data_IF_558237868781
#
_entry.id   IF_558237868781
#
_cell.length_a   1.000
_cell.length_b   1.000
_cell.length_c   1.000
_cell.angle_alpha   90.00
_cell.angle_beta   90.00
_cell.angle_gamma   90.00
#
_symmetry.space_group_name_H-M   'P 1'
#
loop_
_entity.id
_entity.type
_entity.pdbx_description
1 polymer ?
#
# COMPACT_ATOMS: atom_id res chain seq x y z
N UNK A 1 3.59 -15.38 -2.21
CA UNK A 1 2.21 -15.04 -1.19
C UNK A 1 1.28 -13.73 -2.23
N UNK A 2 0.23 -13.61 -1.96
CA UNK A 2 -0.75 -12.46 -2.42
C UNK A 2 -1.10 -11.62 -1.29
N UNK A 3 -1.00 -10.41 -1.62
CA UNK A 3 -1.76 -9.72 -0.43
C UNK A 3 -2.33 -8.41 -0.70
N UNK A 4 -3.40 -7.86 -0.46
CA UNK A 4 -4.84 -7.15 -0.85
C UNK A 4 -4.71 -5.80 0.38
N UNK A 5 -4.18 -4.48 -0.28
CA UNK A 5 -4.31 -3.53 0.77
C UNK A 5 -5.38 -2.69 0.27
N UNK A 6 -6.39 -3.36 0.92
CA UNK A 6 -8.03 -2.69 0.78
C UNK A 6 -7.87 -1.30 1.53
N UNK A 7 -8.42 0.15 0.58
CA UNK A 7 -8.11 0.93 1.25
C UNK A 7 -9.53 0.99 2.52
N UNK A 8 -9.51 1.62 3.54
CA UNK A 8 -10.63 2.31 4.08
C UNK A 8 -11.64 3.17 3.75
N UNK A 9 -12.61 3.28 3.86
CA UNK A 9 -13.39 4.75 3.83
C UNK A 9 -12.66 5.43 3.73
N UNK A 10 -12.05 6.39 4.62
CA UNK A 10 -11.19 7.44 4.42
C UNK A 10 -9.94 7.46 3.84
N UNK A 11 -9.34 6.13 3.57
CA UNK A 11 -8.45 6.12 2.40
C UNK A 11 -8.39 6.12 0.91
N UNK A 12 -9.68 5.77 0.47
CA UNK A 12 -10.55 5.87 -0.53
C UNK A 12 -10.45 7.22 -1.03
N UNK A 13 -10.92 8.05 -0.20
CA UNK A 13 -11.55 9.15 0.15
C UNK A 13 -10.21 9.92 -0.84
N UNK A 14 -8.94 10.06 -0.05
CA UNK A 14 -7.69 10.31 -0.13
C UNK A 14 -7.25 9.96 -1.27
N UNK A 15 -7.18 8.32 -1.38
CA UNK A 15 -6.32 8.28 -2.79
C UNK A 15 -7.25 8.71 -4.20
N UNK A 16 -8.42 8.94 -4.47
CA UNK A 16 -9.60 10.09 -5.09
C UNK A 16 -8.74 10.69 -5.72
N UNK A 17 -7.87 11.73 -4.70
CA UNK A 17 -6.97 12.74 -5.14
C UNK A 17 -5.39 12.52 -5.75
N UNK A 18 -4.89 10.89 -6.30
CA UNK A 18 -3.83 10.71 -6.94
C UNK A 18 -5.06 10.21 -8.43
N UNK A 19 -3.64 9.91 -9.08
CA UNK A 19 -3.91 9.12 -10.34
C UNK A 19 -3.09 7.79 -10.07
N UNK A 20 -3.76 6.92 -10.49
CA UNK A 20 -2.86 5.22 -10.44
C UNK A 20 -1.36 4.79 -10.47
N UNK A 21 -0.90 5.87 -11.07
CA UNK A 21 0.59 6.09 -11.82
C UNK A 21 1.39 6.82 -10.47
N UNK A 22 1.35 7.57 -9.71
CA UNK A 22 1.65 8.24 -8.48
C UNK A 22 1.06 7.26 -7.44
N UNK A 23 0.16 6.76 -7.43
CA UNK A 23 -0.26 5.43 -6.17
C UNK A 23 0.91 4.50 -6.09
N UNK A 24 1.31 4.11 -7.78
CA UNK A 24 1.89 2.96 -7.67
C UNK A 24 3.36 3.34 -7.56
N UNK A 25 3.81 4.60 -7.67
CA UNK A 25 5.16 5.11 -7.53
C UNK A 25 5.39 5.36 -5.73
N UNK A 26 4.49 6.04 -5.48
CA UNK A 26 4.70 6.33 -4.22
C UNK A 26 4.16 4.92 -3.03
N UNK A 27 3.46 3.79 -3.18
CA UNK A 27 3.61 2.54 -2.67
C UNK A 27 5.06 2.12 -3.19
N UNK A 28 5.41 1.74 -4.21
CA UNK A 28 6.63 1.60 -4.73
C UNK A 28 7.86 1.73 -4.00
N UNK A 29 8.03 3.11 -3.45
CA UNK A 29 9.24 4.09 -2.97
C UNK A 29 9.25 3.63 -1.50
N UNK A 30 8.14 3.20 -1.33
CA UNK A 30 7.87 3.23 0.56
C UNK A 30 8.50 1.62 0.61
N UNK A 31 7.82 0.95 -0.19
CA UNK A 31 8.16 -0.64 -0.26
C UNK A 31 9.25 -0.85 0.00
N UNK A 32 10.20 -0.25 -0.88
CA UNK A 32 11.99 -0.61 -1.42
C UNK A 32 12.61 0.05 -0.44
N UNK A 33 11.95 1.14 0.37
CA UNK A 33 12.40 1.55 1.89
C UNK A 33 12.54 0.55 2.69
N UNK A 34 11.50 0.20 2.79
CA UNK A 34 10.94 -0.96 4.15
C UNK A 34 12.00 -2.21 4.01
N UNK A 35 11.85 -2.96 2.76
CA UNK A 35 12.31 -4.24 2.12
C UNK A 35 14.02 -3.82 2.76
N UNK A 36 14.48 -2.87 2.74
CA UNK A 36 15.54 -2.61 3.51
C UNK A 36 16.21 -3.40 4.74
N UNK A 37 14.84 -2.86 5.48
CA UNK A 37 15.00 -3.44 6.95
C UNK A 37 14.02 -5.02 7.14
N UNK A 38 13.19 -5.38 6.34
CA UNK A 38 12.75 -6.53 6.31
C UNK A 38 13.09 -7.36 5.66
N UNK A 39 13.59 -8.87 5.65
CA UNK A 39 13.71 -9.42 4.94
C UNK A 39 12.19 -10.20 4.10
N UNK A 40 12.53 -9.72 2.90
CA UNK A 40 11.20 -10.05 2.00
C UNK A 40 11.18 -9.19 0.43
N UNK A 41 11.16 -10.28 -0.35
CA UNK A 41 10.95 -9.63 -1.65
C UNK A 41 9.13 -9.48 -2.17
N UNK A 42 9.24 -8.28 -2.15
CA UNK A 42 7.79 -7.78 -2.99
C UNK A 42 7.87 -6.86 -4.26
N UNK A 43 6.70 -7.57 -5.14
CA UNK A 43 6.19 -6.98 -6.29
C UNK A 43 5.34 -6.51 -6.40
N UNK A 44 5.26 -5.14 -7.16
CA UNK A 44 4.11 -4.55 -7.66
C UNK A 44 3.82 -4.65 -9.07
N UNK A 45 2.65 -5.55 -9.14
CA UNK A 45 2.24 -6.22 -10.74
C UNK A 45 1.75 -4.76 -11.49
N UNK A 46 1.96 -3.91 -12.44
CA UNK A 46 1.58 -2.90 -13.14
C UNK A 46 -0.26 -3.67 -13.21
N UNK A 47 -0.25 -5.01 -13.64
CA UNK A 47 -1.33 -5.38 -14.15
C UNK A 47 -2.52 -5.19 -13.32
N UNK A 48 -2.01 -5.53 -12.26
CA UNK A 48 -3.18 -5.63 -11.10
C UNK A 48 -3.68 -4.45 -10.37
N UNK A 49 -2.93 -3.32 -10.63
CA UNK A 49 -2.94 -1.99 -10.31
C UNK A 49 -3.43 -1.04 -11.30
N UNK A 50 -3.79 -1.55 -12.36
CA UNK A 50 -4.36 -0.36 -12.89
C UNK A 50 -5.94 0.40 -12.94
N UNK A 51 -5.84 0.12 -11.92
CA UNK A 51 -7.36 0.51 -11.76
C UNK A 51 -7.66 1.09 -9.89
N UNK A 52 -6.71 1.28 -9.79
CA UNK A 52 -6.37 1.53 -7.91
C UNK A 52 -7.67 2.14 -7.11
N UNK A 53 -8.07 2.70 -7.71
CA UNK A 53 -9.10 4.33 -6.94
C UNK A 53 -10.25 3.44 -7.46
N UNK A 54 -10.78 2.66 -8.46
CA UNK A 54 -11.74 2.15 -8.85
C UNK A 54 -12.21 0.88 -7.56
N UNK A 55 -11.03 0.14 -7.66
CA UNK A 55 -11.21 -1.19 -7.26
C UNK A 55 -10.93 -0.81 -5.39
N UNK A 56 -10.29 0.66 -4.69
CA UNK A 56 -10.40 0.47 -3.88
C UNK A 56 -9.04 -0.75 -2.79
N UNK A 57 -8.31 -0.95 -3.45
CA UNK A 57 -7.36 -2.05 -3.48
C UNK A 57 -5.94 -1.47 -4.06
N UNK A 58 -4.98 -1.53 -3.48
CA UNK A 58 -3.36 -1.91 -3.90
C UNK A 58 -3.15 -3.53 -3.67
N UNK A 59 -2.80 -4.11 -4.34
CA UNK A 59 -2.30 -5.31 -4.64
C UNK A 59 -0.57 -5.66 -4.50
N UNK A 60 -0.20 -6.32 -4.18
CA UNK A 60 1.46 -6.69 -4.14
C UNK A 60 1.55 -8.43 -3.80
N UNK A 61 2.66 -8.84 -4.44
CA UNK A 61 3.15 -10.55 -4.40
C UNK A 61 4.47 -10.24 -3.51
N UNK A 62 4.23 -11.41 -2.58
CA UNK A 62 5.73 -11.17 -1.61
C UNK A 62 5.78 -12.77 -2.35
N UNK A 63 7.52 -12.42 -2.00
CA UNK A 63 8.19 -14.04 -2.07
C UNK A 63 9.30 -13.94 -1.04
N UNK A 64 10.12 -15.24 -0.60
CA UNK A 64 11.36 -14.95 0.38
C UNK A 64 10.78 -14.31 1.61
N UNK A 65 9.47 -14.52 1.98
CA UNK A 65 9.33 -14.01 3.27
C UNK A 65 9.88 -14.33 4.11
N UNK A 66 10.74 -13.60 5.16
CA UNK A 66 11.29 -14.07 5.78
C UNK A 66 11.09 -13.13 7.57
N UNK A 67 10.05 -12.53 7.68
CA UNK A 67 9.22 -11.20 8.40
C UNK A 67 7.86 -11.58 8.70
N UNK A 68 7.43 -10.93 10.08
CA UNK A 68 6.22 -10.91 10.01
C UNK A 68 5.20 -9.83 8.90
N UNK A 69 4.62 -10.28 8.38
CA UNK A 69 3.93 -9.77 7.08
C UNK A 69 3.07 -8.37 7.58
N UNK A 70 2.01 -8.49 8.58
CA UNK A 70 1.42 -7.87 9.30
C UNK A 70 1.91 -6.58 9.86
N UNK A 71 3.12 -6.82 10.26
CA UNK A 71 4.25 -5.77 11.12
C UNK A 71 4.81 -4.79 9.78
N UNK A 72 5.31 -5.73 8.78
CA UNK A 72 5.63 -5.09 7.83
C UNK A 72 4.62 -4.34 7.04
N UNK A 73 3.73 -4.58 6.74
CA UNK A 73 2.48 -3.43 6.37
C UNK A 73 1.82 -2.52 7.61
N UNK A 74 1.77 -2.99 8.59
CA UNK A 74 1.89 -1.61 9.32
C UNK A 74 2.54 -0.44 9.41
N UNK A 75 3.65 -0.84 9.64
CA UNK A 75 5.08 0.29 9.08
C UNK A 75 4.91 0.57 7.80
N UNK A 76 4.43 -0.08 6.74
CA UNK A 76 4.22 0.69 5.49
C UNK A 76 3.16 1.49 5.30
N UNK A 77 1.76 1.49 6.47
CA UNK A 77 0.40 2.58 6.45
C UNK A 77 0.93 3.37 7.41
N UNK A 78 2.12 3.45 8.38
CA UNK A 78 1.97 4.43 8.85
C UNK A 78 3.23 5.71 7.91
N UNK A 79 3.95 5.11 7.31
CA UNK A 79 5.18 5.73 6.02
C UNK A 79 4.30 6.44 5.17
N UNK A 80 3.75 6.10 4.65
CA UNK A 80 2.49 6.49 3.36
C UNK A 80 1.35 7.34 3.62
N UNK A 81 1.11 7.43 4.71
CA UNK A 81 0.36 8.31 5.44
C UNK A 81 0.94 9.66 5.60
N UNK A 82 1.88 9.52 5.52
CA UNK A 82 2.65 11.34 4.81
C UNK A 82 2.77 11.67 3.54
N UNK A 83 2.82 10.60 2.76
CA UNK A 83 2.48 11.26 1.22
C UNK A 83 1.32 11.77 0.95
N UNK A 84 0.15 11.06 1.46
CA UNK A 84 -1.30 10.79 1.50
C UNK A 84 -1.97 12.29 2.12
N UNK A 85 -1.33 12.14 3.06
CA UNK A 85 -2.19 13.34 4.37
C UNK A 85 -1.77 14.45 3.61
N UNK A 86 -0.70 14.71 2.62
CA UNK A 86 -0.62 16.33 1.91
C UNK A 86 -1.58 16.45 0.68
N UNK A 87 -2.42 15.74 0.72
CA UNK A 87 -3.77 15.77 -0.28
C UNK A 87 -4.98 15.14 0.23
N UNK A 88 -4.99 15.72 1.60
CA UNK A 88 -6.16 15.23 2.22
C UNK A 88 -6.66 16.10 3.21
N UNK A 89 -8.00 16.38 3.08
CA UNK A 89 -8.70 17.20 4.30
C UNK A 89 -8.75 16.52 5.77
N UNK A 90 -7.90 16.82 6.59
CA UNK A 90 -8.48 16.44 8.28
C UNK A 90 -7.14 14.90 8.49
N UNK A 91 -7.73 14.30 9.38
CA UNK A 91 -6.79 13.27 9.84
C UNK A 91 -7.35 12.32 9.50
N UNK A 92 -5.98 11.91 8.41
CA UNK A 92 -5.94 10.47 7.93
C UNK A 92 -5.71 9.46 9.22
N UNK A 93 -6.07 8.40 9.42
CA UNK A 93 -5.98 7.24 10.26
C UNK A 93 -5.13 6.10 9.87
N UNK A 94 -5.93 5.23 9.54
CA UNK A 94 -5.67 3.77 9.00
C UNK A 94 -5.96 4.09 7.58
N UNK A 95 -5.15 3.76 6.78
CA UNK A 95 -4.80 4.01 5.25
C UNK A 95 -5.95 2.95 4.62
N UNK A 96 -5.15 1.59 4.47
CA UNK A 96 -5.97 0.30 4.23
C UNK A 96 -5.98 -1.14 5.25
N UNK A 97 -6.93 -1.88 4.97
CA UNK A 97 -6.86 -2.69 6.03
C UNK A 97 -5.67 -4.00 5.08
N UNK A 98 -5.12 -4.80 5.93
CA UNK A 98 -4.03 -5.70 4.76
C UNK A 98 -4.88 -6.85 4.74
N UNK A 99 -5.36 -7.76 3.66
CA UNK A 99 -5.99 -9.15 3.49
C UNK A 99 -4.42 -9.59 3.16
N UNK A 100 -4.42 -11.13 2.94
CA UNK A 100 -3.41 -12.27 2.95
C UNK A 100 -4.26 -12.82 1.67
N UNK A 101 -4.28 -13.31 0.51
CA UNK A 101 -4.63 -13.98 -0.40
C UNK A 101 -3.77 -15.60 -0.47
N UNK A 102 -4.70 -16.07 -0.16
CA UNK A 102 -4.15 -17.75 0.32
C UNK A 102 -4.18 -18.24 -1.53
#
# INVERSE_FOLDING_TARGET
MNVHLNFTNKGKVVIENFNNEELIEIFSRYINTLTKKYAVDITVPAEANQNIVQDGSFKVVLSNVQCDVETFFKELGRDIKVPLKKRADGKLENVFKIQVID
#
